data_IF_738333158875
#
_entry.id   IF_738333158875
#
_cell.length_a   1.000
_cell.length_b   1.000
_cell.length_c   1.000
_cell.angle_alpha   90.00
_cell.angle_beta   90.00
_cell.angle_gamma   90.00
#
_symmetry.space_group_name_H-M   'P 1'
#
loop_
_entity.id
_entity.type
_entity.pdbx_description
1 polymer ?
#
# COMPACT_ATOMS: atom_id res chain seq x y z
N UNK A 1 -12.49 10.34 -22.50
CA UNK A 1 -12.30 9.45 -21.00
C UNK A 1 -10.72 9.80 -20.26
N UNK A 2 -10.86 9.71 -19.26
CA UNK A 2 -9.28 10.67 -18.76
C UNK A 2 -9.19 9.61 -17.47
N UNK A 3 -8.02 9.43 -17.23
CA UNK A 3 -7.88 8.66 -15.52
C UNK A 3 -7.36 9.49 -14.80
N UNK A 4 -7.23 9.42 -13.35
CA UNK A 4 -6.10 10.32 -12.31
C UNK A 4 -4.84 9.59 -11.91
N UNK A 5 -4.48 8.94 -13.17
CA UNK A 5 -2.95 8.11 -13.45
C UNK A 5 -2.18 7.31 -12.34
N UNK A 6 -3.32 6.59 -11.37
CA UNK A 6 -3.12 6.19 -10.24
C UNK A 6 -2.53 4.61 -10.81
N UNK A 7 -1.93 4.29 -11.89
CA UNK A 7 -1.73 2.86 -11.98
C UNK A 7 -0.88 1.67 -11.04
N UNK A 8 -1.55 0.48 -10.64
CA UNK A 8 -0.88 -0.09 -9.78
C UNK A 8 -1.60 -1.57 -10.06
N UNK A 9 -1.08 -2.44 -9.48
CA UNK A 9 -1.66 -3.82 -9.28
C UNK A 9 -0.90 -4.86 -10.47
N UNK A 10 -0.24 -4.24 -11.49
CA UNK A 10 0.04 -5.09 -12.19
C UNK A 10 0.79 -6.37 -11.77
N UNK A 11 1.63 -6.44 -10.66
CA UNK A 11 2.59 -7.30 -10.29
C UNK A 11 1.88 -7.50 -8.58
N UNK A 12 1.04 -7.86 -8.46
CA UNK A 12 0.26 -7.66 -6.85
C UNK A 12 0.53 -8.91 -6.61
N UNK A 13 1.10 -8.41 -4.83
CA UNK A 13 1.30 -9.25 -4.40
C UNK A 13 -0.03 -9.76 -3.51
N UNK A 14 0.33 -11.37 -3.03
CA UNK A 14 -0.81 -12.11 -2.31
C UNK A 14 -0.65 -13.34 -2.30
N UNK A 15 -1.57 -14.34 -1.90
CA UNK A 15 -1.49 -15.64 -1.24
C UNK A 15 -2.09 -16.10 -2.42
N UNK A 16 -3.08 -15.72 -3.36
CA UNK A 16 -3.53 -16.88 -4.30
C UNK A 16 -2.29 -17.05 -5.68
N UNK A 17 -3.44 -18.31 -6.27
CA UNK A 17 -2.80 -18.57 -7.55
C UNK A 17 -2.53 -17.47 -8.49
N UNK A 18 -2.98 -16.31 -8.53
CA UNK A 18 -3.12 -15.48 -9.40
C UNK A 18 -2.13 -14.15 -9.26
N UNK A 19 -1.66 -14.06 -7.97
CA UNK A 19 -0.13 -13.15 -7.69
C UNK A 19 0.98 -13.69 -8.04
N UNK A 20 1.59 -12.35 -8.33
CA UNK A 20 3.06 -12.45 -8.85
C UNK A 20 3.94 -12.23 -8.26
N UNK A 21 4.10 -11.51 -6.74
CA UNK A 21 4.34 -11.80 -5.63
C UNK A 21 3.85 -11.96 -4.52
N UNK A 22 4.62 -12.97 -3.71
CA UNK A 22 4.57 -13.21 -2.55
C UNK A 22 4.53 -12.06 -1.16
N UNK A 23 3.74 -12.76 -0.16
CA UNK A 23 4.13 -10.51 0.74
C UNK A 23 5.10 -10.04 0.88
N UNK A 24 6.41 -10.66 0.63
CA UNK A 24 7.66 -9.87 1.21
C UNK A 24 7.67 -9.48 0.04
N UNK A 25 6.78 -9.64 -1.06
CA UNK A 25 7.43 -8.53 -2.37
C UNK A 25 8.08 -9.40 -3.50
N UNK A 26 8.62 -10.79 -2.92
CA UNK A 26 9.52 -11.26 -4.11
C UNK A 26 8.76 -11.85 -4.97
N UNK A 27 9.44 -12.02 -6.54
CA UNK A 27 8.52 -12.69 -7.87
C UNK A 27 9.26 -13.71 -7.28
N UNK A 28 7.74 -14.46 -7.30
CA UNK A 28 7.23 -15.97 -7.38
C UNK A 28 8.48 -16.56 -8.10
N UNK A 29 9.15 -17.32 -7.53
CA UNK A 29 9.76 -18.63 -8.86
C UNK A 29 10.87 -18.05 -9.23
N UNK A 30 11.50 -16.74 -8.87
CA UNK A 30 12.94 -16.19 -9.54
C UNK A 30 13.50 -15.95 -7.79
N UNK A 31 14.62 -16.68 -7.87
CA UNK A 31 15.56 -15.87 -6.77
C UNK A 31 15.94 -14.32 -6.68
N UNK A 32 16.17 -13.70 -5.91
CA UNK A 32 16.81 -12.28 -5.44
C UNK A 32 16.18 -11.49 -6.18
N UNK A 33 15.28 -11.05 -6.98
CA UNK A 33 14.43 -10.58 -7.57
C UNK A 33 12.95 -10.08 -6.30
N UNK A 34 12.78 -8.45 -6.18
CA UNK A 34 11.59 -8.30 -5.83
C UNK A 34 11.19 -7.02 -6.37
N UNK A 35 9.77 -6.24 -6.60
CA UNK A 35 9.82 -5.09 -6.73
C UNK A 35 9.40 -4.06 -6.17
N UNK A 36 9.12 -3.24 -5.69
CA UNK A 36 8.70 -2.13 -5.23
C UNK A 36 8.22 -0.71 -5.80
N UNK A 37 7.22 -1.19 -5.80
CA UNK A 37 6.28 0.48 -6.52
C UNK A 37 4.72 0.00 -6.59
N UNK A 38 3.76 0.98 -7.44
CA UNK A 38 2.43 0.67 -7.27
C UNK A 38 2.14 -0.61 -7.37
N UNK A 39 2.89 -1.39 -8.62
CA UNK A 39 2.79 -2.71 -9.17
C UNK A 39 2.22 -3.36 -8.05
N UNK A 40 2.93 -3.64 -6.72
CA UNK A 40 3.11 -4.21 -6.09
C UNK A 40 1.28 -4.63 -5.22
N UNK A 41 0.43 -3.44 -5.19
CA UNK A 41 -0.56 -3.59 -4.27
C UNK A 41 -1.62 -4.19 -4.94
N UNK A 42 -1.96 -5.12 -3.98
CA UNK A 42 -3.56 -5.95 -4.59
C UNK A 42 -4.70 -5.20 -4.54
N UNK A 43 -5.30 -4.19 -3.76
CA UNK A 43 -6.54 -3.21 -4.47
C UNK A 43 -5.56 -1.64 -4.06
N UNK A 44 -5.87 -1.18 -5.09
CA UNK A 44 -5.31 0.29 -4.88
C UNK A 44 -5.46 1.08 -3.16
N UNK A 45 -5.36 2.13 -2.98
CA UNK A 45 -5.34 2.71 -1.91
C UNK A 45 -6.64 3.94 -1.84
N UNK A 46 -7.08 4.41 -0.92
CA UNK A 46 -8.24 5.65 -1.58
C UNK A 46 -7.65 6.23 -1.10
N UNK A 47 -6.82 7.19 -2.13
CA UNK A 47 -6.27 8.44 -2.23
C UNK A 47 -5.21 8.28 -2.95
N UNK A 48 -4.18 9.43 -3.10
CA UNK A 48 -3.16 9.45 -4.18
C UNK A 48 -2.15 8.39 -3.91
N UNK A 49 -1.06 8.17 -4.93
CA UNK A 49 -0.41 6.96 -4.86
C UNK A 49 0.60 6.89 -4.47
N UNK A 50 1.12 8.45 -4.92
CA UNK A 50 2.72 8.99 -4.16
C UNK A 50 3.02 8.84 -2.87
N UNK A 51 2.29 8.93 -2.02
CA UNK A 51 2.89 8.69 -0.65
C UNK A 51 2.53 7.19 -0.90
N UNK A 52 1.65 6.10 -0.68
CA UNK A 52 1.49 5.29 -0.29
C UNK A 52 2.84 4.27 -1.36
N UNK A 53 3.44 4.51 -2.73
CA UNK A 53 4.52 4.23 -3.17
C UNK A 53 6.14 4.88 -2.56
N UNK A 54 5.97 5.52 -2.00
CA UNK A 54 7.01 5.83 -1.08
C UNK A 54 6.82 5.27 -0.07
N UNK A 55 6.23 4.65 0.58
CA UNK A 55 5.98 3.91 1.77
C UNK A 55 6.20 2.56 1.48
N UNK A 56 6.12 1.81 0.30
CA UNK A 56 6.04 0.70 -0.55
C UNK A 56 7.87 0.73 -0.40
N UNK A 57 8.46 2.09 -1.09
CA UNK A 57 9.80 1.62 -1.38
C UNK A 57 10.07 2.06 -0.03
N UNK A 58 10.29 2.51 1.28
CA UNK A 58 10.77 2.15 1.95
C UNK A 58 10.54 1.20 2.87
N UNK A 59 9.70 0.42 3.25
CA UNK A 59 8.74 -0.68 3.45
C UNK A 59 9.78 -1.93 2.56
N UNK A 60 10.04 -2.19 1.69
CA UNK A 60 10.98 -3.00 0.56
C UNK A 60 12.31 -2.81 1.04
N UNK A 61 12.84 -1.62 1.12
CA UNK A 61 14.40 -1.09 1.82
C UNK A 61 14.68 -1.89 2.67
N UNK A 62 13.72 -1.71 4.11
CA UNK A 62 13.38 -2.09 5.29
C UNK A 62 13.83 -4.31 4.91
N UNK A 63 12.70 -4.81 4.22
CA UNK A 63 12.76 -6.37 4.18
C UNK A 63 14.07 -6.73 3.79
N UNK A 64 14.88 -5.87 2.50
CA UNK A 64 16.35 -6.04 2.08
C UNK A 64 17.13 -6.44 2.82
N UNK A 65 17.15 -4.96 3.96
CA UNK A 65 18.48 -4.63 4.78
C UNK A 65 17.93 -5.21 6.41
N UNK A 66 16.86 -6.67 6.20
CA UNK A 66 16.29 -6.93 7.33
C UNK A 66 16.12 -6.53 8.74
N UNK A 67 15.81 -5.11 8.35
CA UNK A 67 15.45 -4.22 9.36
C UNK A 67 13.89 -4.48 9.55
N UNK A 68 13.37 -4.22 10.98
CA UNK A 68 12.16 -4.23 11.68
C UNK A 68 11.81 -2.92 12.07
N UNK A 69 10.97 -1.90 11.66
CA UNK A 69 10.06 -0.80 11.16
C UNK A 69 9.90 -1.09 12.74
N UNK A 70 10.00 0.07 13.92
CA UNK A 70 8.76 -0.33 15.06
C UNK A 70 7.99 0.58 14.62
N UNK A 71 6.49 0.30 14.81
CA UNK A 71 5.19 0.70 15.00
C UNK A 71 5.17 2.16 15.33
N UNK A 72 5.01 2.83 15.02
CA UNK A 72 5.51 4.38 15.24
C UNK A 72 3.99 4.13 15.97
N UNK A 73 3.65 5.00 17.39
CA UNK A 73 2.70 5.55 18.61
C UNK A 73 2.88 6.59 18.37
N UNK A 74 2.47 6.90 17.50
CA UNK A 74 1.42 8.34 17.39
C UNK A 74 0.22 8.19 17.50
N UNK A 75 -0.30 9.21 18.39
CA UNK A 75 -1.61 10.41 18.27
C UNK A 75 -2.22 10.35 16.73
N UNK A 76 -2.91 9.71 16.36
CA UNK A 76 -4.08 9.30 15.20
C UNK A 76 -5.32 9.95 15.82
N UNK A 77 -5.55 11.59 14.91
CA UNK A 77 -7.39 11.16 15.30
C UNK A 77 -8.02 10.27 14.70
N UNK A 78 -9.22 9.78 15.24
CA UNK A 78 -10.32 8.83 15.29
C UNK A 78 -11.27 9.63 15.34
N UNK A 79 -12.53 9.56 14.83
CA UNK A 79 -13.15 10.40 14.98
C UNK A 79 -14.59 9.25 15.47
N UNK A 80 -15.34 9.69 16.70
CA UNK A 80 -16.30 8.48 17.14
C UNK A 80 -16.87 7.63 16.35
N UNK A 81 -17.49 8.18 15.21
CA UNK A 81 -18.73 7.45 14.40
C UNK A 81 -18.34 6.86 13.09
N UNK A 82 -16.82 6.87 12.88
CA UNK A 82 -15.96 6.52 11.63
C UNK A 82 -16.46 5.52 11.05
N UNK A 83 -17.43 4.42 11.47
CA UNK A 83 -17.71 3.32 10.84
C UNK A 83 -19.03 3.63 10.33
N UNK A 84 -19.86 4.63 10.44
CA UNK A 84 -21.25 5.13 10.08
C UNK A 84 -21.23 5.88 9.60
N UNK A 85 -20.17 6.77 10.03
CA UNK A 85 -20.20 8.40 9.27
C UNK A 85 -18.60 8.36 8.47
N UNK A 86 -18.83 9.06 7.10
CA UNK A 86 -17.58 9.45 6.77
C UNK A 86 -17.28 10.47 7.13
N UNK A 87 -17.72 11.54 7.62
CA UNK A 87 -17.21 13.08 8.29
C UNK A 87 -18.37 13.21 9.45
N UNK A 88 -17.27 13.62 10.03
CA UNK A 88 -18.02 14.13 11.86
C UNK A 88 -18.88 15.65 11.94
N UNK A 89 -18.96 16.51 10.36
CA UNK A 89 -19.41 18.03 10.25
C UNK A 89 -20.24 17.73 9.16
N UNK A 90 -21.28 18.16 8.78
CA UNK A 90 -21.82 18.20 7.41
C UNK A 90 -21.33 19.08 6.30
N UNK A 91 -21.05 18.69 5.14
CA UNK A 91 -20.47 19.26 4.01
C UNK A 91 -21.00 21.46 4.13
N UNK A 92 -19.57 22.25 4.48
CA UNK A 92 -20.02 23.25 4.54
C UNK A 92 -19.87 23.91 2.84
N UNK A 93 -21.11 24.63 2.51
CA UNK A 93 -20.98 24.88 1.57
C UNK A 93 -19.91 26.13 0.83
#
# INVERSE_FOLDING_TARGET
>A
ATTNFHVSGTCRMGNDAMAVLDPECRVRGIEDLRVADTSVMPRITSGNTNAPTIMIGEKVSDMIRGRSEPRAQVDVFVADDWETNQRPNAAVR
#
